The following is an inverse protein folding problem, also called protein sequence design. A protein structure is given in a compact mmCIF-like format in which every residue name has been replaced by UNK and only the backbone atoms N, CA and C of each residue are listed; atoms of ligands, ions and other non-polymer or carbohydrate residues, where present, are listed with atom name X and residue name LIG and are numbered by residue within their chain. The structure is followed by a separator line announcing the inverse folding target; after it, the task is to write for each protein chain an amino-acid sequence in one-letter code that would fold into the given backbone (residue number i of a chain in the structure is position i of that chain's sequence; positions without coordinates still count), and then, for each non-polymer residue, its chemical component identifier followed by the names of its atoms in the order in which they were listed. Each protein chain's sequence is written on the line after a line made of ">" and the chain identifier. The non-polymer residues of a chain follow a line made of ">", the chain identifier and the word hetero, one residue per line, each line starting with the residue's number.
data_IF_948836407974
#
_entry.id   IF_948836407974
#
_cell.length_a   1.000
_cell.length_b   1.000
_cell.length_c   1.000
_cell.angle_alpha   90.00
_cell.angle_beta   90.00
_cell.angle_gamma   90.00
#
_symmetry.space_group_name_H-M   'P 1'
#
loop_
_entity.id
_entity.type
_entity.pdbx_description
1 polymer ?
#
# COMPACT_ATOMS: atom_id res chain seq x y z
N UNK A 1 -25.32 19.75 44.39
CA UNK A 1 -25.85 19.11 43.11
C UNK A 1 -24.92 19.65 41.85
N UNK A 2 -25.19 21.54 42.20
CA UNK A 2 -24.58 22.71 40.47
C UNK A 2 -22.94 21.77 40.16
N UNK A 3 -22.24 22.00 40.55
CA UNK A 3 -20.51 20.88 40.41
C UNK A 3 -21.02 19.68 39.66
N UNK A 4 -21.48 18.76 39.87
CA UNK A 4 -21.77 17.37 39.02
C UNK A 4 -22.23 17.64 37.84
N UNK A 5 -22.99 18.77 37.56
CA UNK A 5 -23.30 18.84 36.17
C UNK A 5 -22.31 19.63 35.26
N UNK A 6 -21.43 20.32 35.83
CA UNK A 6 -20.33 21.00 35.31
C UNK A 6 -19.21 19.90 34.70
N UNK A 7 -19.01 19.24 35.32
CA UNK A 7 -17.99 18.08 35.44
C UNK A 7 -18.22 17.34 34.28
N UNK A 8 -19.76 17.01 33.99
CA UNK A 8 -20.20 16.12 33.46
C UNK A 8 -20.74 17.12 31.49
N UNK A 9 -20.65 18.29 31.95
CA UNK A 9 -21.16 18.69 30.50
C UNK A 9 -19.95 19.05 29.96
N UNK A 10 -18.38 19.54 30.65
CA UNK A 10 -16.83 19.17 30.27
C UNK A 10 -16.48 18.31 29.83
N UNK A 11 -16.75 16.58 30.19
CA UNK A 11 -16.11 15.40 29.51
C UNK A 11 -17.33 15.02 28.36
N UNK A 12 -18.61 15.37 28.22
CA UNK A 12 -18.88 15.29 26.58
C UNK A 12 -18.23 15.89 26.00
N UNK A 13 -17.75 17.00 25.87
CA UNK A 13 -16.68 18.47 25.12
C UNK A 13 -15.84 17.81 24.46
N UNK A 14 -15.09 17.13 25.42
CA UNK A 14 -14.03 16.46 25.21
C UNK A 14 -13.98 15.25 24.57
N UNK A 15 -15.18 14.45 24.21
CA UNK A 15 -15.74 13.13 23.22
C UNK A 15 -15.86 13.64 22.25
N UNK A 16 -16.82 15.30 21.87
CA UNK A 16 -17.35 15.20 20.64
C UNK A 16 -16.46 16.35 19.93
N UNK A 17 -15.32 15.81 20.37
CA UNK A 17 -14.31 16.82 19.20
C UNK A 17 -13.17 15.91 18.84
N UNK A 18 -13.45 14.72 18.53
CA UNK A 18 -12.57 13.83 17.49
C UNK A 18 -13.04 13.88 16.41
N UNK A 19 -12.18 15.21 15.38
CA UNK A 19 -12.61 15.51 13.95
C UNK A 19 -11.87 14.17 13.56
N UNK A 20 -12.41 13.94 13.05
CA UNK A 20 -12.31 12.52 11.92
C UNK A 20 -11.68 12.80 10.87
N UNK A 21 -10.43 12.64 11.03
CA UNK A 21 -9.00 13.43 9.78
C UNK A 21 -9.41 12.27 8.97
N UNK A 22 -9.85 12.52 7.70
CA UNK A 22 -10.28 11.52 6.29
C UNK A 22 -8.95 10.74 6.33
N UNK A 23 -8.86 9.40 6.26
CA UNK A 23 -7.66 8.96 5.88
C UNK A 23 -7.34 9.14 4.53
N UNK A 24 -5.43 9.61 4.57
CA UNK A 24 -4.89 10.07 3.73
C UNK A 24 -5.00 8.94 2.55
N UNK A 25 -5.64 9.94 1.06
CA UNK A 25 -5.94 8.80 -0.01
C UNK A 25 -4.89 8.58 -0.76
N UNK A 26 -4.30 7.50 -0.19
CA UNK A 26 -2.54 7.11 -0.55
C UNK A 26 -2.68 5.99 0.54
N UNK A 27 -1.86 4.89 -0.61
CA UNK A 27 -1.36 3.38 -0.69
C UNK A 27 -0.14 3.52 -0.18
N UNK A 28 0.62 2.67 0.73
CA UNK A 28 2.12 2.47 0.77
C UNK A 28 2.93 0.93 0.45
N UNK A 29 3.22 0.90 -0.65
CA UNK A 29 4.04 -0.43 -1.47
C UNK A 29 5.44 -0.43 -1.32
N UNK A 30 5.74 -1.38 -0.85
CA UNK A 30 7.22 -1.75 -0.18
C UNK A 30 7.84 -1.83 -2.00
N UNK A 31 8.68 -1.63 -2.64
CA UNK A 31 9.61 -2.31 -3.68
C UNK A 31 10.71 -2.99 -3.41
N UNK A 32 10.34 -3.53 -4.14
CA UNK A 32 11.79 -5.01 -4.31
C UNK A 32 12.07 -5.34 -5.42
N UNK A 33 13.82 -5.73 -5.51
CA UNK A 33 14.38 -5.98 -7.06
C UNK A 33 14.67 -7.63 -6.58
N UNK A 34 14.68 -8.19 -8.11
CA UNK A 34 14.97 -9.46 -8.19
C UNK A 34 15.47 -9.17 -9.41
N UNK A 35 16.83 -10.41 -9.55
CA UNK A 35 17.79 -10.93 -10.93
C UNK A 35 16.91 -11.31 -12.04
N UNK A 36 17.28 -11.49 -13.25
CA UNK A 36 16.06 -12.32 -14.28
C UNK A 36 16.99 -13.50 -14.63
N UNK A 37 16.59 -14.48 -14.59
CA UNK A 37 18.17 -15.20 -14.44
C UNK A 37 18.27 -15.54 -15.91
N UNK A 38 17.44 -15.62 -17.18
CA UNK A 38 17.55 -15.22 -18.26
C UNK A 38 17.57 -14.18 -19.32
N UNK A 39 18.12 -13.64 -19.44
CA UNK A 39 17.91 -12.37 -20.67
C UNK A 39 18.78 -12.32 -21.53
N UNK A 40 18.20 -11.46 -22.61
CA UNK A 40 19.41 -11.83 -23.68
C UNK A 40 20.01 -10.25 -23.91
N UNK A 41 20.61 -10.28 -24.93
CA UNK A 41 21.86 -9.50 -25.19
C UNK A 41 21.44 -7.75 -25.03
N UNK A 42 19.83 -7.64 -24.84
CA UNK A 42 19.77 -6.38 -24.94
C UNK A 42 18.72 -5.79 -24.34
N UNK A 43 18.04 -6.79 -23.25
CA UNK A 43 16.94 -7.09 -22.13
C UNK A 43 17.18 -6.31 -20.93
N UNK A 44 16.46 -5.93 -20.27
CA UNK A 44 16.62 -5.35 -19.09
C UNK A 44 16.86 -6.92 -17.87
N UNK A 45 17.70 -6.59 -17.14
CA UNK A 45 18.43 -8.02 -16.01
C UNK A 45 17.40 -7.70 -14.78
N UNK A 46 16.86 -6.77 -14.37
CA UNK A 46 16.00 -6.10 -12.91
C UNK A 46 14.72 -5.84 -13.19
N UNK A 47 13.93 -7.12 -12.38
CA UNK A 47 12.44 -7.37 -12.35
C UNK A 47 12.10 -5.92 -10.95
N UNK A 48 11.76 -4.85 -11.02
CA UNK A 48 11.14 -4.94 -10.03
C UNK A 48 9.48 -5.59 -9.45
N UNK A 49 9.45 -5.54 -8.19
CA UNK A 49 8.18 -5.82 -7.54
C UNK A 49 7.11 -4.61 -6.71
N UNK A 50 6.56 -3.83 -6.95
CA UNK A 50 5.96 -2.96 -6.13
C UNK A 50 4.42 -3.83 -5.62
N UNK A 51 4.61 -3.84 -3.88
CA UNK A 51 4.13 -4.72 -3.08
C UNK A 51 2.91 -4.08 -2.24
N UNK A 52 1.92 -4.56 -1.96
CA UNK A 52 1.35 -4.17 -0.58
C UNK A 52 0.50 -5.55 -0.13
N UNK A 53 0.54 -5.58 1.30
CA UNK A 53 -0.19 -6.34 1.89
C UNK A 53 -1.80 -6.06 1.98
N UNK A 54 -2.78 -7.00 1.90
CA UNK A 54 -4.06 -7.17 1.62
C UNK A 54 -4.39 -7.24 2.41
N UNK A 55 -5.29 -6.96 3.24
CA UNK A 55 -5.93 -6.54 4.34
C UNK A 55 -7.28 -7.78 4.33
N UNK A 56 -7.59 -8.21 3.48
CA UNK A 56 -8.81 -9.36 3.27
C UNK A 56 -7.28 -10.94 2.96
N UNK A 57 -6.22 -10.53 3.07
CA UNK A 57 -5.41 -11.66 3.60
C UNK A 57 -4.37 -11.98 2.16
N UNK A 58 -3.09 -12.13 2.09
CA UNK A 58 -2.35 -12.13 0.60
C UNK A 58 -1.72 -11.03 0.78
N UNK A 59 -1.26 -10.83 -0.79
CA UNK A 59 -0.90 -9.53 -1.01
C UNK A 59 -1.09 -8.79 -2.52
N UNK A 60 -1.52 -8.06 -2.70
CA UNK A 60 -1.18 -7.49 -4.06
C UNK A 60 0.39 -6.79 -4.58
N UNK A 61 0.33 -7.23 -5.54
CA UNK A 61 1.26 -6.80 -6.39
C UNK A 61 1.61 -7.50 -7.59
N UNK A 62 2.46 -6.01 -8.79
CA UNK A 62 2.65 -5.72 -9.76
C UNK A 62 4.19 -6.00 -10.04
N UNK A 63 4.45 -6.32 -11.88
CA UNK A 63 6.06 -6.07 -11.33
C UNK A 63 6.36 -5.57 -12.54
N UNK A 64 7.22 -4.70 -12.91
CA UNK A 64 7.94 -4.28 -13.82
C UNK A 64 9.30 -4.20 -14.12
N UNK A 65 9.72 -4.10 -15.73
CA UNK A 65 11.73 -3.97 -15.85
C UNK A 65 11.59 -2.48 -15.58
N UNK A 66 10.98 -1.57 -15.58
CA UNK A 66 11.41 -0.14 -15.51
C UNK A 66 10.57 0.59 -14.08
N UNK A 67 10.89 1.08 -13.46
CA UNK A 67 11.10 1.91 -12.35
C UNK A 67 9.59 2.38 -12.82
N UNK A 68 8.46 2.38 -11.62
CA UNK A 68 7.15 2.74 -12.21
C UNK A 68 7.22 4.07 -11.25
N UNK A 69 6.64 5.02 -12.13
CA UNK A 69 6.33 6.52 -10.85
C UNK A 69 4.47 6.31 -10.84
N UNK A 70 4.03 5.57 -11.89
CA UNK A 70 2.45 5.95 -12.12
C UNK A 70 1.92 4.19 -12.56
N UNK A 71 0.54 4.09 -11.41
CA UNK A 71 0.38 3.09 -11.81
C UNK A 71 -1.28 2.64 -12.52
N UNK A 72 -1.65 4.11 -12.93
CA UNK A 72 -2.74 4.02 -13.66
C UNK A 72 -3.21 3.31 -14.75
N UNK A 73 -2.72 2.80 -15.35
CA UNK A 73 -2.17 1.81 -16.88
C UNK A 73 -2.13 0.08 -15.97
N UNK A 74 -1.89 0.13 -14.69
CA UNK A 74 -1.42 -1.41 -14.37
C UNK A 74 -2.43 -1.93 -13.59
N UNK A 75 -2.62 -3.36 -13.75
CA UNK A 75 -3.35 -4.10 -12.92
C UNK A 75 -2.80 -5.20 -12.32
N UNK A 76 -3.10 -4.68 -10.67
CA UNK A 76 -2.35 -5.35 -9.41
C UNK A 76 -2.59 -6.95 -9.32
N UNK A 77 -1.69 -7.75 -9.41
CA UNK A 77 -2.34 -9.32 -8.98
C UNK A 77 -2.59 -9.76 -7.43
N UNK A 78 -3.43 -10.56 -7.04
CA UNK A 78 -3.45 -10.79 -5.88
C UNK A 78 -3.12 -12.40 -6.15
N UNK A 79 -2.00 -12.54 -4.54
CA UNK A 79 -2.09 -13.59 -4.43
C UNK A 79 -1.98 -14.17 -2.94
N UNK A 80 -2.32 -15.04 -2.30
CA UNK A 80 -2.52 -15.92 -0.75
C UNK A 80 -0.78 -15.71 -0.33
N UNK A 81 -0.25 -16.21 -0.95
CA UNK A 81 1.52 -16.97 -0.53
C UNK A 81 2.49 -16.02 -1.72
N UNK A 82 3.26 -15.52 -0.92
CA UNK A 82 4.53 -14.79 -1.23
C UNK A 82 5.51 -15.39 -2.51
N UNK A 83 5.26 -15.17 -3.59
CA UNK A 83 6.08 -16.28 -4.64
C UNK A 83 7.76 -16.03 -4.31
N UNK A 84 8.35 -17.31 -4.55
CA UNK A 84 9.39 -17.71 -4.04
C UNK A 84 10.81 -16.96 -3.99
N UNK A 85 10.42 -16.25 -5.41
CA UNK A 85 11.41 -14.81 -5.84
C UNK A 85 11.46 -13.42 -4.99
N UNK A 86 10.34 -13.36 -5.01
CA UNK A 86 9.91 -11.96 -3.93
C UNK A 86 10.57 -12.86 -2.12
N UNK A 87 10.99 -13.85 -1.89
CA UNK A 87 11.24 -13.83 -0.39
C UNK A 87 12.65 -14.33 -0.13
N UNK A 88 13.64 -14.04 -1.42
CA UNK A 88 14.93 -13.55 -1.38
C UNK A 88 15.03 -12.58 -1.92
N UNK A 89 14.26 -11.45 -2.76
CA UNK A 89 14.52 -9.72 -3.08
C UNK A 89 14.52 -8.93 -2.11
N UNK A 90 15.70 -8.44 -2.43
CA UNK A 90 15.94 -6.92 -1.90
C UNK A 90 14.98 -5.72 -1.92
N UNK A 91 14.38 -6.08 -0.87
CA UNK A 91 13.71 -4.23 -0.41
C UNK A 91 14.08 -2.96 -0.47
N UNK A 92 14.01 -2.20 -2.02
CA UNK A 92 14.98 -1.11 -1.93
C UNK A 92 14.20 -0.21 -1.39
N UNK A 93 13.22 0.09 -1.34
CA UNK A 93 12.17 1.65 -0.52
C UNK A 93 10.73 1.23 -0.67
N UNK A 94 10.19 1.81 0.53
CA UNK A 94 9.09 2.23 0.22
C UNK A 94 8.41 3.32 -0.24
N UNK A 95 7.29 3.61 -0.87
CA UNK A 95 6.49 4.52 -1.43
C UNK A 95 5.28 4.52 -1.35
N UNK A 96 5.03 5.72 -1.39
CA UNK A 96 3.45 6.09 -0.95
C UNK A 96 2.65 6.83 -2.59
N UNK A 97 1.62 6.15 -3.09
CA UNK A 97 0.90 6.25 -4.21
C UNK A 97 -1.03 6.84 -4.08
N UNK A 98 -0.93 7.83 -4.41
CA UNK A 98 -2.54 8.11 -4.28
C UNK A 98 -3.06 7.31 -5.14
N UNK A 99 -4.14 7.03 -4.55
CA UNK A 99 -5.40 6.04 -4.66
C UNK A 99 -5.78 6.49 -6.45
N UNK A 100 -6.50 7.45 -6.72
CA UNK A 100 -6.64 8.22 -8.19
C UNK A 100 -5.39 7.90 -9.30
N UNK A 101 -4.26 7.26 -8.99
CA UNK A 101 -3.20 7.03 -9.91
C UNK A 101 -3.50 5.20 -9.62
N UNK A 102 -4.36 4.67 -9.01
CA UNK A 102 -4.25 3.03 -9.09
C UNK A 102 -5.95 2.89 -9.30
N UNK A 103 -5.37 1.22 -10.41
CA UNK A 103 -6.57 1.14 -10.92
C UNK A 103 -7.35 -0.36 -9.98
N UNK A 104 -8.29 -0.94 -9.73
CA UNK A 104 -8.89 -2.35 -9.34
C UNK A 104 -9.27 -2.26 -8.11
N UNK A 105 -9.23 -3.85 -7.79
CA UNK A 105 -9.98 -3.71 -6.08
C UNK A 105 -9.08 -3.50 -5.31
N UNK A 106 -7.55 -3.31 -5.46
CA UNK A 106 -6.02 -2.89 -4.77
C UNK A 106 -7.12 -1.02 -3.97
N UNK A 107 -7.98 -0.88 -4.68
CA UNK A 107 -8.36 0.80 -4.16
C UNK A 107 -9.57 0.91 -3.52
N UNK A 108 -10.09 -0.52 -2.94
CA UNK A 108 -11.28 -0.61 -2.47
C UNK A 108 -10.77 -1.68 -0.99
N UNK A 109 -9.33 -2.22 -1.01
CA UNK A 109 -9.58 -3.25 0.12
C UNK A 109 -8.36 -2.17 1.49
N UNK A 110 -8.91 -1.09 1.56
CA UNK A 110 -7.81 -0.24 2.32
C UNK A 110 -8.31 -0.31 3.60
#
# INVERSE_FOLDING_TARGET
>A
MRKIIILLTLSIAFISCKKEIPEPDVIKFKVFATQISHINKDEPGILFWYVREAKSGGMYYVTSTKRLTDFSEHTFNHCLESPPDLRRAVQLQDIVVFIRNLRGNITTDY
#
